data_IF_735714294899
#
_entry.id   IF_735714294899
#
_cell.length_a   1.000
_cell.length_b   1.000
_cell.length_c   1.000
_cell.angle_alpha   90.00
_cell.angle_beta   90.00
_cell.angle_gamma   90.00
#
_symmetry.space_group_name_H-M   'P 1'
#
loop_
_entity.id
_entity.type
_entity.pdbx_description
1 polymer ?
#
# COMPACT_ATOMS: atom_id res chain seq x y z
N UNK A 1 25.80 -33.73 -57.16
CA UNK A 1 24.63 -33.24 -56.46
C UNK A 1 23.89 -34.15 -55.19
N UNK A 2 24.63 -33.90 -53.86
CA UNK A 2 23.83 -34.91 -52.96
C UNK A 2 23.39 -34.19 -52.06
N UNK A 3 21.76 -33.74 -52.20
CA UNK A 3 20.89 -33.48 -51.35
C UNK A 3 20.17 -34.03 -50.73
N UNK A 4 21.01 -34.09 -49.08
CA UNK A 4 20.68 -34.82 -47.79
C UNK A 4 19.65 -34.12 -47.32
N UNK A 5 18.44 -35.27 -47.47
CA UNK A 5 17.00 -35.21 -46.90
C UNK A 5 17.21 -34.85 -45.28
N UNK A 6 17.74 -33.94 -44.83
CA UNK A 6 17.10 -33.41 -42.98
C UNK A 6 15.71 -34.10 -42.76
N UNK A 7 15.53 -34.90 -42.04
CA UNK A 7 14.46 -35.53 -41.72
C UNK A 7 13.93 -34.59 -40.60
N UNK A 8 12.81 -34.13 -40.66
CA UNK A 8 12.45 -32.73 -39.72
C UNK A 8 11.67 -33.15 -38.90
N UNK A 9 11.93 -33.42 -37.09
CA UNK A 9 11.44 -33.45 -36.05
C UNK A 9 10.21 -33.69 -36.46
N UNK A 10 9.28 -34.24 -35.53
CA UNK A 10 7.52 -34.13 -35.48
C UNK A 10 7.48 -33.37 -34.76
N UNK A 11 6.36 -32.12 -34.69
CA UNK A 11 6.26 -31.16 -34.04
C UNK A 11 5.47 -31.67 -32.64
N UNK A 12 6.43 -30.90 -31.97
CA UNK A 12 6.15 -31.25 -30.32
C UNK A 12 4.58 -31.30 -29.79
N UNK A 13 3.75 -31.96 -29.38
CA UNK A 13 2.60 -32.50 -28.66
C UNK A 13 2.04 -31.07 -28.69
N UNK A 14 1.02 -30.54 -28.98
CA UNK A 14 0.26 -29.43 -28.11
C UNK A 14 0.35 -29.14 -26.93
N UNK A 15 0.50 -28.15 -25.84
CA UNK A 15 0.49 -28.74 -24.57
C UNK A 15 -0.61 -28.91 -24.14
N UNK A 16 -1.23 -29.65 -22.60
CA UNK A 16 -2.33 -30.20 -22.40
C UNK A 16 -3.32 -29.23 -21.93
N UNK A 17 -4.69 -29.96 -22.26
CA UNK A 17 -5.59 -28.11 -22.06
C UNK A 17 -5.77 -27.63 -20.59
N UNK A 18 -5.56 -28.15 -19.92
CA UNK A 18 -5.35 -27.55 -18.42
C UNK A 18 -4.65 -26.81 -17.86
N UNK A 19 -2.96 -26.81 -18.72
CA UNK A 19 -2.32 -25.64 -18.72
C UNK A 19 -2.75 -24.77 -19.23
N UNK A 20 -3.04 -24.70 -19.97
CA UNK A 20 -4.18 -23.84 -20.93
C UNK A 20 -5.29 -23.01 -20.44
N UNK A 21 -5.80 -23.89 -19.69
CA UNK A 21 -6.90 -23.30 -19.09
C UNK A 21 -6.47 -22.58 -17.73
N UNK A 22 -5.28 -22.60 -16.87
CA UNK A 22 -4.74 -22.32 -15.66
C UNK A 22 -3.80 -20.82 -16.49
N UNK A 23 -3.26 -21.17 -17.95
CA UNK A 23 -2.78 -19.42 -18.34
C UNK A 23 -3.62 -18.32 -18.56
N UNK A 24 -5.13 -18.98 -19.09
CA UNK A 24 -6.17 -17.74 -18.88
C UNK A 24 -6.72 -17.63 -18.16
N UNK A 25 -6.98 -18.52 -16.98
CA UNK A 25 -7.68 -17.94 -16.03
C UNK A 25 -6.63 -16.67 -14.96
N UNK A 26 -4.76 -16.86 -14.85
CA UNK A 26 -4.14 -16.21 -14.44
C UNK A 26 -4.42 -14.94 -15.50
N UNK A 27 -4.25 -14.96 -16.45
CA UNK A 27 -4.68 -13.39 -17.68
C UNK A 27 -5.95 -12.98 -17.57
N UNK A 28 -6.85 -13.33 -16.94
CA UNK A 28 -7.97 -12.87 -16.45
C UNK A 28 -7.83 -12.04 -15.08
N UNK A 29 -7.56 -12.70 -14.26
CA UNK A 29 -6.91 -12.69 -13.14
C UNK A 29 -6.14 -11.13 -12.84
N UNK A 30 -5.23 -11.18 -13.75
CA UNK A 30 -4.54 -10.12 -13.54
C UNK A 30 -4.73 -8.84 -14.56
N UNK A 31 -5.83 -9.00 -15.58
CA UNK A 31 -6.48 -8.06 -16.45
C UNK A 31 -7.35 -7.02 -14.87
N UNK A 32 -8.60 -7.82 -14.14
CA UNK A 32 -8.78 -7.82 -13.21
C UNK A 32 -8.14 -6.54 -12.40
N UNK A 33 -7.22 -6.85 -11.60
CA UNK A 33 -6.28 -6.62 -11.40
C UNK A 33 -5.88 -5.12 -11.52
N UNK A 34 -5.28 -5.25 -12.52
CA UNK A 34 -5.10 -3.62 -13.44
C UNK A 34 -6.40 -2.60 -14.12
N UNK A 35 -7.36 -3.51 -14.20
CA UNK A 35 -8.46 -2.61 -13.97
C UNK A 35 -8.61 -1.91 -13.10
N UNK A 36 -8.46 -2.68 -11.58
CA UNK A 36 -8.89 -2.39 -10.53
C UNK A 36 -7.41 -1.09 -10.19
N UNK A 37 -6.78 -1.28 -10.39
CA UNK A 37 -5.53 -0.02 -10.05
C UNK A 37 -5.64 1.04 -11.11
N UNK A 38 -6.09 0.58 -12.03
CA UNK A 38 -6.77 1.93 -13.16
C UNK A 38 -7.88 2.64 -12.46
N UNK A 39 -8.99 2.35 -11.80
CA UNK A 39 -9.75 2.85 -11.34
C UNK A 39 -9.50 3.46 -9.92
N UNK A 40 -8.52 3.03 -9.46
CA UNK A 40 -8.04 3.47 -7.90
C UNK A 40 -7.38 5.10 -7.99
N UNK A 41 -6.20 4.57 -9.44
CA UNK A 41 -5.44 6.02 -9.70
C UNK A 41 -6.04 6.85 -10.04
N UNK A 42 -7.35 6.76 -10.99
CA UNK A 42 -8.17 7.95 -11.39
C UNK A 42 -9.18 8.15 -9.93
N UNK A 43 -9.51 8.00 -9.30
CA UNK A 43 -10.35 8.00 -8.10
C UNK A 43 -8.96 8.93 -7.37
N UNK A 44 -8.16 8.43 -6.87
CA UNK A 44 -7.25 9.19 -5.96
C UNK A 44 -6.79 10.40 -6.55
N UNK A 45 -6.91 10.61 -7.79
CA UNK A 45 -5.83 11.64 -8.94
C UNK A 45 -4.59 11.04 -8.95
N UNK A 46 -3.67 9.92 -9.25
CA UNK A 46 -2.90 9.98 -8.99
C UNK A 46 -1.87 9.98 -10.13
N UNK A 47 -0.66 10.72 -10.64
CA UNK A 47 0.28 11.08 -11.63
C UNK A 47 0.86 9.58 -12.40
N UNK A 48 0.60 9.98 -13.52
CA UNK A 48 0.98 8.43 -14.58
C UNK A 48 2.32 8.09 -13.78
N UNK A 49 3.37 8.31 -13.24
CA UNK A 49 4.57 8.01 -12.53
C UNK A 49 4.52 6.75 -11.34
N UNK A 50 3.42 7.76 -10.34
CA UNK A 50 3.21 7.19 -9.20
C UNK A 50 2.37 5.74 -9.89
N UNK A 51 1.15 6.00 -10.36
CA UNK A 51 0.18 4.46 -10.85
C UNK A 51 1.35 3.26 -11.80
N UNK A 52 2.48 3.67 -12.32
CA UNK A 52 2.94 3.03 -12.69
C UNK A 52 3.97 2.43 -11.75
N UNK A 53 4.24 2.75 -10.66
CA UNK A 53 5.01 2.66 -9.23
C UNK A 53 4.20 1.55 -8.61
N UNK A 54 3.01 2.09 -8.54
CA UNK A 54 1.54 0.95 -7.40
C UNK A 54 1.78 -0.48 -8.20
N UNK A 55 1.71 -0.02 -10.32
CA UNK A 55 1.52 -1.04 -10.89
C UNK A 55 2.28 -2.20 -11.04
N UNK A 56 3.92 -1.96 -10.28
CA UNK A 56 5.34 -2.49 -10.16
C UNK A 56 5.67 -3.58 -8.87
N UNK A 57 4.32 -3.15 -8.18
CA UNK A 57 4.60 -3.73 -6.70
C UNK A 57 3.61 -5.05 -6.66
N UNK A 58 4.32 -5.83 -5.86
CA UNK A 58 3.30 -7.11 -5.91
C UNK A 58 2.11 -6.89 -5.44
N UNK A 59 1.31 -8.00 -6.38
CA UNK A 59 0.13 -7.91 -6.25
C UNK A 59 -0.47 -7.47 -4.55
N UNK A 60 -0.55 -8.49 -4.08
CA UNK A 60 -0.86 -8.51 -2.22
C UNK A 60 -0.20 -6.97 -1.73
N UNK A 61 0.91 -6.64 -1.90
CA UNK A 61 0.97 -4.73 -1.60
C UNK A 61 -0.06 -3.71 -2.40
N UNK A 62 0.01 -4.01 -3.97
CA UNK A 62 -0.50 -2.98 -4.07
C UNK A 62 -2.13 -3.17 -3.72
N UNK A 63 -2.76 -4.55 -3.74
CA UNK A 63 -4.24 -4.28 -3.18
C UNK A 63 -4.55 -3.49 -1.63
N UNK A 64 -2.91 -4.26 -1.13
CA UNK A 64 -3.66 -3.70 0.51
C UNK A 64 -3.27 -2.08 0.36
N UNK A 65 -2.84 -1.51 -0.52
CA UNK A 65 -2.83 -0.16 -0.23
C UNK A 65 -4.52 0.69 -1.23
N UNK A 66 -5.15 -0.23 -2.33
CA UNK A 66 -6.13 0.18 -2.91
C UNK A 66 -7.07 0.02 -2.08
N UNK A 67 -7.22 -1.30 -1.36
CA UNK A 67 -8.45 -1.99 -0.26
C UNK A 67 -8.33 -0.94 1.39
N UNK A 68 -6.78 0.40 1.23
CA UNK A 68 -7.15 1.39 2.55
C UNK A 68 -8.47 2.58 2.21
N UNK A 69 -9.09 2.05 3.28
CA UNK A 69 -10.51 3.45 3.47
C UNK A 69 -10.08 4.71 3.12
N UNK A 70 -11.15 5.12 1.80
CA UNK A 70 -11.07 6.43 1.76
C UNK A 70 -11.20 7.56 2.81
N UNK A 71 -10.26 8.64 2.62
CA UNK A 71 -10.13 9.91 4.04
C UNK A 71 -10.95 10.74 2.82
N UNK A 72 -11.43 11.34 4.13
CA UNK A 72 -12.84 12.37 3.77
C UNK A 72 -11.84 13.53 2.71
N UNK A 73 -10.90 14.10 2.93
CA UNK A 73 -9.75 14.53 2.10
C UNK A 73 -8.61 13.93 1.00
N UNK A 74 -9.64 14.42 -0.40
CA UNK A 74 -8.84 13.77 -1.43
C UNK A 74 -7.13 14.32 -1.59
N UNK A 75 -6.62 15.23 -0.66
CA UNK A 75 -5.60 15.54 -0.73
C UNK A 75 -4.78 14.78 0.41
N UNK A 76 -5.01 14.27 0.95
CA UNK A 76 -4.34 13.53 2.18
C UNK A 76 -4.51 12.60 1.63
N UNK A 77 -5.99 11.77 1.58
CA UNK A 77 -5.78 10.59 0.64
C UNK A 77 -4.91 10.15 -0.60
N UNK A 78 -4.28 11.25 -1.55
CA UNK A 78 -3.54 11.20 -2.45
C UNK A 78 -2.10 10.93 -1.82
N UNK A 79 -2.01 12.04 -1.11
CA UNK A 79 -0.33 11.82 -0.43
C UNK A 79 -0.16 10.68 0.88
N UNK A 80 -1.26 9.94 1.22
CA UNK A 80 -0.98 8.51 2.01
C UNK A 80 -0.70 7.64 1.07
N UNK A 81 -1.39 7.90 -0.19
CA UNK A 81 -1.33 6.64 -0.64
C UNK A 81 0.11 6.99 -1.51
N UNK A 82 0.94 7.72 -1.77
CA UNK A 82 1.97 8.05 -2.64
C UNK A 82 3.19 7.43 -1.73
N UNK A 83 2.73 8.13 -0.40
CA UNK A 83 4.12 7.90 0.54
C UNK A 83 3.94 6.13 1.09
N UNK A 84 3.01 5.48 1.08
CA UNK A 84 2.85 3.89 0.52
C UNK A 84 3.05 3.64 -0.28
N UNK A 85 3.09 3.54 -1.74
CA UNK A 85 4.14 3.25 -2.70
C UNK A 85 5.36 3.41 -2.01
N UNK A 86 5.95 4.27 -2.02
CA UNK A 86 7.30 4.76 -1.58
C UNK A 86 8.09 3.49 -0.66
N UNK A 87 7.40 3.71 0.31
CA UNK A 87 7.68 2.70 1.56
C UNK A 87 7.57 1.43 1.03
N UNK A 88 6.20 1.06 0.27
CA UNK A 88 7.13 -0.65 0.00
C UNK A 88 7.79 -0.64 -1.37
N UNK A 89 8.00 0.31 -2.17
CA UNK A 89 9.27 0.10 -2.97
C UNK A 89 10.77 0.21 -2.02
N UNK A 90 10.54 1.02 -1.22
CA UNK A 90 12.28 0.87 -0.38
C UNK A 90 12.58 -0.71 0.51
N UNK A 91 11.11 -0.98 0.97
CA UNK A 91 10.98 -2.15 1.68
C UNK A 91 11.50 -3.21 0.57
N UNK A 92 11.68 -3.58 -0.69
CA UNK A 92 11.63 -3.88 -1.85
C UNK A 92 12.93 -3.84 -1.89
N UNK A 93 13.69 -2.63 -1.79
CA UNK A 93 15.24 -3.22 -1.88
C UNK A 93 15.73 -3.02 -0.39
N UNK A 94 15.47 -2.97 -0.02
CA UNK A 94 15.98 -3.13 1.90
C UNK A 94 16.01 -4.82 2.46
N UNK A 95 15.67 -5.31 1.38
CA UNK A 95 15.42 -7.19 1.69
C UNK A 95 14.69 -7.84 2.63
N UNK A 96 13.76 -6.54 3.82
CA UNK A 96 13.07 -6.78 4.65
C UNK A 96 11.48 -7.11 4.66
N UNK A 97 11.03 -8.29 4.54
CA UNK A 97 9.72 -8.97 4.85
C UNK A 97 8.77 -8.53 5.61
N UNK A 98 7.57 -7.28 5.31
CA UNK A 98 6.73 -7.09 6.39
C UNK A 98 6.44 -8.14 7.59
N UNK A 99 7.09 -7.93 8.70
CA UNK A 99 6.80 -8.34 9.82
C UNK A 99 5.66 -7.79 10.67
N UNK A 100 4.64 -8.00 10.74
CA UNK A 100 3.53 -7.92 12.05
C UNK A 100 3.39 -6.16 12.34
N UNK A 101 2.26 -5.94 12.31
CA UNK A 101 1.63 -4.84 12.72
C UNK A 101 2.31 -4.86 14.57
N UNK A 102 2.46 -3.88 14.45
CA UNK A 102 2.15 -2.88 15.69
C UNK A 102 0.79 -1.69 15.74
N UNK A 103 -0.32 -2.24 15.74
CA UNK A 103 -1.22 -1.80 16.07
C UNK A 103 -1.15 -2.11 17.53
N UNK A 104 -0.87 -0.61 18.20
CA UNK A 104 -1.36 -0.23 19.15
C UNK A 104 -2.48 0.48 19.38
N UNK A 105 -3.53 -0.28 19.71
CA UNK A 105 -5.11 0.01 19.99
C UNK A 105 -4.55 0.78 21.36
N UNK A 106 -4.58 2.33 21.39
CA UNK A 106 -4.94 2.89 22.85
C UNK A 106 -6.11 3.62 22.55
N UNK A 107 -7.06 3.39 23.00
CA UNK A 107 -8.14 3.59 23.26
C UNK A 107 -8.37 4.54 24.58
N UNK A 108 -8.19 5.77 24.13
CA UNK A 108 -9.82 6.51 24.83
C UNK A 108 -9.47 8.04 24.67
N UNK A 109 -10.43 8.42 24.27
CA UNK A 109 -10.52 10.22 23.92
C UNK A 109 -10.89 11.18 25.51
N UNK A 110 -9.51 11.30 25.74
CA UNK A 110 -9.42 12.01 27.00
C UNK A 110 -10.43 13.51 26.86
N UNK A 111 -11.65 13.91 27.38
CA UNK A 111 -12.18 14.94 27.12
C UNK A 111 -11.26 15.86 28.42
N UNK A 112 -11.18 17.32 28.32
CA UNK A 112 -10.90 17.54 29.13
C UNK A 112 -11.80 18.40 30.07
N UNK A 113 -11.66 17.53 31.66
CA UNK A 113 -12.17 17.84 32.72
C UNK A 113 -11.40 18.73 33.36
N UNK A 114 -11.58 19.82 33.77
CA UNK A 114 -11.25 20.91 34.19
C UNK A 114 -12.08 20.45 35.79
N UNK A 115 -11.22 20.79 36.76
CA UNK A 115 -11.75 20.66 38.38
C UNK A 115 -10.41 21.07 38.93
N UNK A 116 -10.67 21.88 40.29
CA UNK A 116 -9.19 22.12 40.61
C UNK A 116 -9.10 21.30 41.90
N UNK A 117 -7.95 21.12 42.72
CA UNK A 117 -7.57 20.89 44.08
C UNK A 117 -6.67 21.54 45.01
N UNK A 118 -6.76 21.59 45.98
CA UNK A 118 -5.27 22.35 46.74
C UNK A 118 -4.73 21.80 47.81
N UNK A 119 -3.73 22.39 48.12
CA UNK A 119 -2.63 21.98 49.42
C UNK A 119 -1.51 21.06 48.88
N UNK A 120 -0.29 21.39 49.03
CA UNK A 120 0.03 22.37 50.90
C UNK A 120 1.79 22.70 50.40
N UNK A 121 1.75 23.94 50.82
CA UNK A 121 2.62 24.70 51.68
C UNK A 121 4.22 25.25 51.33
N UNK A 122 4.46 26.23 51.11
CA UNK A 122 5.76 26.85 51.32
C UNK A 122 6.74 27.20 50.17
N UNK A 123 7.46 28.17 50.20
CA UNK A 123 8.03 29.69 50.93
C UNK A 123 8.01 30.94 50.33
N UNK A 124 8.26 32.16 51.26
CA UNK A 124 8.71 33.39 51.03
C UNK A 124 7.18 34.45 50.36
N UNK A 125 7.02 34.87 51.11
CA UNK A 125 7.11 36.64 51.29
C UNK A 125 8.26 37.20 50.25
N UNK A 126 7.49 38.78 49.34
CA UNK A 126 7.57 39.29 50.40
C UNK A 126 6.71 40.77 49.19
N UNK A 127 5.57 41.19 50.11
CA UNK A 127 5.82 42.89 49.24
C UNK A 127 5.52 43.09 48.14
N UNK A 128 3.84 43.79 48.23
CA UNK A 128 2.97 44.84 47.99
C UNK A 128 3.28 45.25 46.68
N UNK A 129 1.86 45.17 45.92
CA UNK A 129 1.51 46.25 45.67
C UNK A 129 1.86 47.86 44.91
N UNK A 130 1.83 47.47 43.69
CA UNK A 130 0.85 48.67 42.81
C UNK A 130 1.20 50.45 42.57
N UNK A 131 1.24 50.57 41.31
CA UNK A 131 1.35 51.46 40.46
C UNK A 131 2.21 52.80 41.83
#
# INVERSE_FOLDING_TARGET
AAAGKAKAAPPKAPPPRHLLQAVIDNAEGDAVFLATVSRFARSCELESSTTEKLRKLPREEAQRIIAEPPLADMGQQRSRTFTRILETLARKFDGQQPGVAAVSQDPEPRIPYITPSRADSQAAAESAAIS
#
